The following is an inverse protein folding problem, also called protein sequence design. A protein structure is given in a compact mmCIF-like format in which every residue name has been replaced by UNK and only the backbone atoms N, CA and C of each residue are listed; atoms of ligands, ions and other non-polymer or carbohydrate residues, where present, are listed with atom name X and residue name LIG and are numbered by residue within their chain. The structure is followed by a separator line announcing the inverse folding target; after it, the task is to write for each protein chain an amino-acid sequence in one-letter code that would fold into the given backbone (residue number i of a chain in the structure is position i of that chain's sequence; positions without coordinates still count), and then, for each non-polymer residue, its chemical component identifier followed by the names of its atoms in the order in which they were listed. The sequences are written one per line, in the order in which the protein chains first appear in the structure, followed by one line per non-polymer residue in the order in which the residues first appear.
data_IF_979348769428
#
_entry.id   IF_979348769428
#
_cell.length_a   1.000
_cell.length_b   1.000
_cell.length_c   1.000
_cell.angle_alpha   90.00
_cell.angle_beta   90.00
_cell.angle_gamma   90.00
#
_symmetry.space_group_name_H-M   'P 1'
#
loop_
_entity.id
_entity.type
_entity.pdbx_description
1 polymer ?
#
# COMPACT_ATOMS: atom_id res chain seq x y z
N UNK A 1 -17.57 15.59 -15.51
CA UNK A 1 -18.21 14.30 -14.83
C UNK A 1 -17.84 13.77 -14.36
N UNK A 2 -16.63 13.15 -14.68
CA UNK A 2 -14.87 12.38 -14.22
C UNK A 2 -14.50 12.34 -12.90
N UNK A 3 -13.99 14.06 -12.80
CA UNK A 3 -13.28 14.18 -11.84
C UNK A 3 -14.26 14.53 -10.21
N UNK A 4 -15.85 14.27 -10.52
CA UNK A 4 -16.95 14.58 -9.07
C UNK A 4 -16.20 13.09 -8.80
N UNK A 5 -16.75 11.94 -9.70
CA UNK A 5 -17.20 10.42 -9.39
C UNK A 5 -15.33 9.87 -9.08
N UNK A 6 -14.24 10.30 -9.52
CA UNK A 6 -13.19 10.03 -8.96
C UNK A 6 -13.01 10.20 -7.23
N UNK A 7 -13.03 12.24 -7.44
CA UNK A 7 -12.89 12.45 -5.91
C UNK A 7 -13.81 11.81 -4.77
N UNK A 8 -15.17 11.32 -5.25
CA UNK A 8 -16.39 10.00 -4.44
C UNK A 8 -15.67 8.78 -3.93
N UNK A 9 -15.25 8.05 -5.70
CA UNK A 9 -14.53 6.84 -5.23
C UNK A 9 -13.33 6.66 -3.92
N UNK A 10 -12.20 7.74 -4.50
CA UNK A 10 -11.36 8.22 -3.49
C UNK A 10 -11.77 8.14 -2.03
N UNK A 11 -12.89 8.95 -1.39
CA UNK A 11 -13.14 9.29 -0.73
C UNK A 11 -13.95 8.17 0.22
N UNK A 12 -14.74 7.22 -0.21
CA UNK A 12 -15.68 6.31 -0.55
C UNK A 12 -14.54 5.27 0.52
N UNK A 13 -13.52 5.10 -0.05
CA UNK A 13 -12.72 3.93 0.07
C UNK A 13 -11.63 4.19 0.99
N UNK A 14 -11.06 5.53 1.34
CA UNK A 14 -10.96 6.27 2.26
C UNK A 14 -11.57 6.12 3.65
N UNK A 15 -12.59 6.39 2.93
CA UNK A 15 -13.33 6.00 5.10
C UNK A 15 -13.46 4.74 5.38
N UNK A 16 -13.61 3.51 4.38
CA UNK A 16 -13.75 2.26 4.57
C UNK A 16 -12.64 2.06 5.06
N UNK A 17 -11.21 2.04 4.65
CA UNK A 17 -10.05 2.05 5.39
C UNK A 17 -9.69 2.55 6.71
N UNK A 18 -10.56 4.01 6.97
CA UNK A 18 -10.50 4.36 8.20
C UNK A 18 -11.08 3.73 9.09
N UNK A 19 -12.36 2.68 8.99
CA UNK A 19 -13.20 2.80 9.67
C UNK A 19 -12.35 0.66 9.88
N UNK A 20 -12.01 0.64 8.81
CA UNK A 20 -11.19 -0.89 9.34
C UNK A 20 -9.66 -0.67 10.39
N UNK A 21 -9.06 0.40 9.97
CA UNK A 21 -7.83 0.34 10.80
C UNK A 21 -8.74 1.23 12.22
N UNK A 22 -9.69 1.60 12.18
CA UNK A 22 -10.12 1.41 14.09
C UNK A 22 -10.47 0.56 14.16
N UNK A 23 -11.05 -0.33 13.77
CA UNK A 23 -11.45 -2.03 13.83
C UNK A 23 -10.34 -2.63 14.29
N UNK A 24 -8.93 -2.41 13.88
CA UNK A 24 -8.01 -3.46 14.67
C UNK A 24 -7.05 -2.70 15.30
N UNK A 25 -8.31 -1.53 16.04
CA UNK A 25 -6.91 -0.33 17.13
C UNK A 25 -6.00 0.30 16.76
N UNK A 26 -6.03 0.76 15.43
CA UNK A 26 -4.90 1.46 15.19
C UNK A 26 -5.60 3.39 15.17
N UNK A 27 -4.80 3.93 15.80
CA UNK A 27 -5.25 5.12 16.18
C UNK A 27 -4.13 6.48 14.93
N UNK A 28 -5.05 7.04 14.87
CA UNK A 28 -4.48 8.31 13.86
C UNK A 28 -4.13 9.14 14.23
N UNK A 29 -2.47 9.65 14.16
CA UNK A 29 -1.40 10.49 14.77
C UNK A 29 -1.27 9.50 15.90
N UNK A 30 -1.19 8.21 15.77
CA UNK A 30 -0.47 7.59 17.44
C UNK A 30 0.24 6.33 15.88
N UNK A 31 -0.31 6.06 15.48
CA UNK A 31 -0.26 4.47 14.74
C UNK A 31 0.19 4.48 13.00
N UNK A 32 -0.64 6.05 12.39
CA UNK A 32 -0.83 6.35 11.36
C UNK A 32 -0.95 8.04 11.04
N UNK A 33 -0.18 8.39 10.03
CA UNK A 33 -1.06 9.55 9.19
C UNK A 33 -1.23 9.49 7.80
N UNK A 34 -2.86 10.22 7.81
CA UNK A 34 -3.15 9.93 6.14
C UNK A 34 -2.47 11.19 5.56
N UNK A 35 -2.04 10.79 4.53
CA UNK A 35 -0.92 11.95 3.73
C UNK A 35 -1.42 12.57 2.61
N UNK A 36 -2.67 12.15 2.14
CA UNK A 36 -3.48 13.19 1.26
C UNK A 36 -2.87 12.88 -0.47
N UNK A 37 -3.15 14.01 -1.51
CA UNK A 37 -2.95 13.85 -2.50
C UNK A 37 -1.12 14.19 -2.29
N UNK A 38 -0.45 13.44 -2.15
CA UNK A 38 0.79 13.70 -1.77
C UNK A 38 1.58 13.74 -2.94
N UNK A 39 2.89 14.01 -3.29
CA UNK A 39 3.72 13.67 -4.37
C UNK A 39 5.09 13.20 -3.75
N UNK A 40 5.43 11.88 -4.52
CA UNK A 40 6.87 11.17 -3.83
C UNK A 40 7.45 11.04 -4.82
N UNK A 41 9.10 10.89 -4.44
CA UNK A 41 9.87 10.80 -5.30
C UNK A 41 10.28 9.21 -5.21
N UNK A 42 10.58 8.35 -5.86
CA UNK A 42 10.79 6.90 -5.80
C UNK A 42 12.50 7.02 -5.49
N UNK A 43 12.67 5.32 -4.70
CA UNK A 43 13.99 5.26 -3.88
C UNK A 43 14.76 5.29 -5.23
N UNK A 44 15.16 4.71 -6.36
CA UNK A 44 15.96 4.43 -7.42
C UNK A 44 16.24 5.48 -8.13
N UNK A 45 17.69 5.79 -8.49
CA UNK A 45 17.92 6.89 -8.93
C UNK A 45 17.60 7.20 -10.20
N UNK A 46 17.13 8.44 -10.82
CA UNK A 46 16.20 8.59 -12.16
C UNK A 46 14.68 8.48 -11.75
N UNK A 47 14.38 7.72 -10.66
CA UNK A 47 12.60 7.49 -10.75
C UNK A 47 11.58 8.49 -10.87
N UNK A 48 10.78 9.06 -11.71
CA UNK A 48 9.86 10.16 -12.10
C UNK A 48 9.37 10.17 -10.72
N UNK A 49 8.63 11.49 -9.98
CA UNK A 49 8.08 11.83 -9.41
C UNK A 49 6.67 11.26 -9.29
N UNK A 50 5.75 10.67 -8.88
CA UNK A 50 4.46 10.31 -8.80
C UNK A 50 3.61 10.76 -7.37
N UNK A 51 1.98 11.61 -8.28
CA UNK A 51 1.29 11.84 -7.03
C UNK A 51 0.26 10.73 -7.12
N UNK A 52 -0.25 10.34 -5.36
CA UNK A 52 -1.22 9.59 -4.99
C UNK A 52 -2.38 10.23 -5.03
N UNK A 53 -3.49 9.79 -5.23
CA UNK A 53 -4.88 9.95 -4.98
C UNK A 53 -5.02 9.96 -3.66
N UNK A 54 -4.82 9.56 -2.42
CA UNK A 54 -4.65 9.39 -1.26
C UNK A 54 -3.97 8.20 -0.75
N UNK A 55 -3.53 8.59 0.72
CA UNK A 55 -2.36 7.34 1.13
C UNK A 55 -2.69 7.43 2.83
N UNK A 56 -1.67 6.63 3.67
CA UNK A 56 -1.58 5.89 4.68
C UNK A 56 -0.12 6.18 4.79
N UNK A 57 0.69 6.69 6.32
CA UNK A 57 1.91 6.61 6.56
C UNK A 57 1.91 6.04 7.90
N UNK A 58 2.46 5.16 8.55
CA UNK A 58 3.13 4.95 9.72
C UNK A 58 3.49 5.91 10.32
N UNK A 59 3.09 6.55 11.89
CA UNK A 59 3.57 7.69 12.62
C UNK A 59 5.36 7.28 12.55
N UNK A 60 5.59 5.62 13.24
CA UNK A 60 7.27 5.75 12.77
C UNK A 60 7.87 6.04 11.84
N UNK A 61 7.41 6.20 10.66
CA UNK A 61 8.19 6.69 9.47
C UNK A 61 8.50 8.27 8.89
N UNK A 62 9.79 8.66 8.14
CA UNK A 62 9.35 9.70 8.06
C UNK A 62 8.75 10.10 6.80
N UNK A 63 8.39 11.46 6.93
CA UNK A 63 7.83 12.00 5.36
C UNK A 63 8.56 12.12 4.20
N UNK A 64 9.55 11.81 3.78
CA UNK A 64 10.56 11.34 2.95
C UNK A 64 9.95 10.02 2.20
N UNK A 65 9.47 9.17 3.14
CA UNK A 65 9.36 7.51 2.70
C UNK A 65 7.60 7.55 1.97
N UNK A 66 7.62 6.18 1.29
CA UNK A 66 7.04 6.00 0.63
C UNK A 66 5.92 5.54 1.34
N UNK A 67 4.50 6.22 1.09
CA UNK A 67 3.49 5.46 2.16
C UNK A 67 3.44 3.74 2.13
N UNK A 68 2.92 3.26 3.23
CA UNK A 68 2.36 2.16 3.60
C UNK A 68 1.24 1.39 2.32
N UNK A 69 0.69 2.53 2.19
CA UNK A 69 -0.89 2.31 1.98
C UNK A 69 -1.38 3.62 0.83
N UNK A 70 -1.18 2.96 -0.23
CA UNK A 70 -1.80 4.13 -1.49
C UNK A 70 -2.88 3.85 -2.45
N UNK A 71 -3.70 4.74 -2.20
CA UNK A 71 -4.87 5.04 -3.17
C UNK A 71 -5.10 5.83 -4.24
N UNK A 72 -4.93 4.58 -6.00
CA UNK A 72 -5.26 4.88 -6.82
C UNK A 72 -6.61 4.79 -7.40
N UNK A 73 -7.76 5.54 -7.49
CA UNK A 73 -9.26 5.06 -7.55
C UNK A 73 -9.47 4.64 -9.07
N UNK A 74 -8.27 5.34 -10.10
CA UNK A 74 -8.47 5.19 -11.60
C UNK A 74 -9.50 5.63 -12.47
N UNK A 75 -10.47 6.70 -11.83
CA UNK A 75 -11.98 6.51 -12.54
C UNK A 75 -11.59 7.46 -13.60
N UNK A 76 -11.88 7.12 -14.47
CA UNK A 76 -11.31 7.58 -16.07
C UNK A 76 -10.12 7.53 -16.48
N UNK A 77 -9.49 6.67 -15.92
CA UNK A 77 -8.16 6.01 -16.02
C UNK A 77 -8.05 4.59 -17.17
N UNK A 78 -7.11 4.02 -17.82
CA UNK A 78 -7.69 2.92 -18.77
C UNK A 78 -6.68 1.83 -17.67
N UNK A 79 -7.37 0.31 -17.41
CA UNK A 79 -6.68 -0.42 -16.76
C UNK A 79 -4.88 -0.58 -16.61
N UNK A 80 -4.79 -0.56 -18.72
CA UNK A 80 -3.07 -0.50 -18.67
C UNK A 80 -2.61 0.83 -17.34
N UNK A 81 -3.21 1.78 -17.52
CA UNK A 81 -2.07 2.60 -16.69
C UNK A 81 -2.24 2.70 -15.57
N UNK A 82 -3.42 2.41 -14.91
CA UNK A 82 -3.65 1.22 -13.22
C UNK A 82 -2.63 0.68 -13.21
N UNK A 83 -2.55 -0.35 -14.16
CA UNK A 83 -1.30 -1.09 -14.24
C UNK A 83 -0.19 -0.75 -13.97
N UNK A 84 0.23 0.25 -14.53
CA UNK A 84 1.38 1.36 -14.68
C UNK A 84 1.74 1.98 -13.59
N UNK A 85 0.17 2.38 -12.71
CA UNK A 85 0.54 3.25 -12.00
C UNK A 85 1.01 2.35 -10.37
N UNK A 86 0.32 0.83 -10.21
CA UNK A 86 0.54 -0.20 -9.69
C UNK A 86 2.26 -0.68 -9.49
N UNK A 87 2.65 -0.59 -10.79
CA UNK A 87 4.03 -1.39 -10.71
C UNK A 87 5.01 0.15 -10.24
N UNK A 88 4.80 1.33 -10.81
CA UNK A 88 5.56 2.22 -10.26
C UNK A 88 5.80 2.55 -8.78
N UNK A 89 4.67 2.16 -7.63
CA UNK A 89 4.51 1.90 -6.33
C UNK A 89 5.58 1.02 -5.99
N UNK A 90 5.14 -0.49 -6.77
CA UNK A 90 6.11 -1.49 -5.98
C UNK A 90 7.39 -1.55 -6.36
N UNK A 91 7.63 -0.70 -7.73
CA UNK A 91 9.00 -0.79 -7.83
C UNK A 91 9.75 -0.05 -7.23
N UNK A 92 9.11 1.42 -6.94
CA UNK A 92 9.99 1.85 -5.70
C UNK A 92 10.01 1.81 -4.36
N UNK A 93 8.85 1.25 -3.84
CA UNK A 93 8.70 0.74 -2.44
C UNK A 93 10.14 -0.06 -1.59
N UNK A 94 11.08 -0.16 -2.82
CA UNK A 94 12.21 -0.88 -2.06
C UNK A 94 12.35 -2.55 -2.42
N UNK A 95 13.87 -2.87 -2.22
CA UNK A 95 14.11 -4.65 -2.85
C UNK A 95 13.63 -5.97 -1.92
N UNK A 96 13.42 -5.27 -0.61
CA UNK A 96 12.90 -6.50 0.89
C UNK A 96 11.89 -6.87 0.72
N UNK A 97 10.54 -6.56 -0.01
CA UNK A 97 9.16 -7.22 0.37
C UNK A 97 8.74 -8.06 -0.70
N UNK A 98 8.24 -8.88 -0.96
CA UNK A 98 7.28 -9.68 -2.08
C UNK A 98 6.61 -9.16 -2.29
N UNK A 99 6.99 -8.77 -3.59
CA UNK A 99 5.83 -7.86 -4.98
C UNK A 99 4.57 -8.63 -4.95
N UNK A 100 3.74 -8.10 -3.87
CA UNK A 100 2.59 -9.18 -4.27
C UNK A 100 1.67 -8.21 -5.09
N UNK A 101 1.46 -9.00 -6.17
CA UNK A 101 0.10 -9.54 -7.06
C UNK A 101 -0.34 -10.60 -5.77
N UNK A 102 -1.34 -10.84 -5.17
CA UNK A 102 -1.82 -11.74 -4.75
C UNK A 102 -2.68 -12.84 -5.56
N UNK A 103 -1.22 -13.61 -6.39
CA UNK A 103 -1.56 -15.07 -6.97
C UNK A 103 -0.78 -15.73 -6.56
N UNK A 104 -1.38 -17.19 -5.62
CA UNK A 104 -0.84 -17.48 -4.96
C UNK A 104 -1.02 -18.28 -3.43
N UNK A 105 -1.85 -18.47 -3.08
CA UNK A 105 -2.19 -18.72 -1.73
C UNK A 105 -2.78 -20.28 -2.59
N UNK A 106 -1.32 -21.18 -2.83
CA UNK A 106 -1.13 -22.62 -2.88
C UNK A 106 -0.17 -23.11 -2.49
N UNK A 107 -0.07 -24.23 -2.10
CA UNK A 107 1.25 -24.74 -1.17
C UNK A 107 1.76 -23.82 0.13
N UNK A 108 1.24 -24.05 1.36
CA UNK A 108 2.10 -24.64 2.19
C UNK A 108 2.22 -26.01 2.45
N UNK A 109 2.93 -26.86 2.11
CA UNK A 109 3.40 -27.90 2.49
C UNK A 109 4.41 -27.89 3.55
N UNK A 110 4.49 -28.76 4.13
CA UNK A 110 4.78 -29.02 5.70
C UNK A 110 6.51 -28.34 5.59
N UNK A 111 7.37 -27.58 6.78
CA UNK A 111 8.18 -28.42 6.87
C UNK A 111 8.08 -28.29 8.80
N UNK A 112 8.69 -29.25 8.80
CA UNK A 112 8.91 -30.19 10.13
C UNK A 112 9.58 -29.24 11.20
N UNK A 113 8.53 -28.80 12.65
CA UNK A 113 9.05 -28.25 13.90
C UNK A 113 10.77 -28.79 14.41
N UNK A 114 11.47 -28.03 15.26
CA UNK A 114 12.33 -28.60 15.12
C UNK A 114 12.99 -28.88 16.66
N UNK A 115 11.60 -29.62 17.20
CA UNK A 115 11.78 -29.73 19.11
C UNK A 115 11.31 -31.46 18.68
N UNK A 116 11.66 -31.89 18.50
CA UNK A 116 11.46 -33.65 18.62
C UNK A 116 12.86 -34.43 18.63
N UNK A 117 13.76 -34.06 19.10
CA UNK A 117 15.19 -34.85 19.27
C UNK A 117 15.95 -34.72 20.55
N UNK A 118 14.48 -35.28 21.30
CA UNK A 118 15.45 -35.25 22.74
C UNK A 118 14.57 -36.15 23.70
N UNK A 119 14.41 -37.56 23.56
CA UNK A 119 14.12 -38.45 24.89
C UNK A 119 14.59 -40.15 24.58
N UNK A 120 15.57 -40.50 24.93
CA UNK A 120 16.30 -42.00 25.36
C UNK A 120 15.74 -43.04 23.77
#
# INVERSE_FOLDING_TARGET
MTHMTHELATRLLYGRLLLSFHKMGLEQGLDFFPTGAATYKGASLGAKQKQGDDGFLPCARTADQLPTLVIESGNGESLAQLHRNKDWWFDCSGPDEPRGDVKGLSARQGAPHPDEQDLD
#
